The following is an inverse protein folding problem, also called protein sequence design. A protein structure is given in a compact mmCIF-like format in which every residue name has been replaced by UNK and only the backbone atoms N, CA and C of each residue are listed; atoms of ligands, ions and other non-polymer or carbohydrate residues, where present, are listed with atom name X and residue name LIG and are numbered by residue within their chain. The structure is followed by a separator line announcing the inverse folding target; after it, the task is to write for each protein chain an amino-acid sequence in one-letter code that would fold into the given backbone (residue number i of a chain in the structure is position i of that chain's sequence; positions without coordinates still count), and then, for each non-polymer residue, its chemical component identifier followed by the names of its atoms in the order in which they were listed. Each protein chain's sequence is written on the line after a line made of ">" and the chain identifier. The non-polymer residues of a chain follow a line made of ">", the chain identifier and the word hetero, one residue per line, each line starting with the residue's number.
data_IF_554761007028
#
_entry.id   IF_554761007028
#
_cell.length_a   1.000
_cell.length_b   1.000
_cell.length_c   1.000
_cell.angle_alpha   90.00
_cell.angle_beta   90.00
_cell.angle_gamma   90.00
#
_symmetry.space_group_name_H-M   'P 1'
#
loop_
_entity.id
_entity.type
_entity.pdbx_description
1 polymer ?
#
# COMPACT_ATOMS: atom_id res chain seq x y z
N UNK A 1 -21.66 -76.61 -17.74
CA UNK A 1 -21.47 -75.80 -16.57
C UNK A 1 -20.22 -74.64 -17.36
N UNK A 2 -20.95 -73.65 -17.77
CA UNK A 2 -19.84 -72.34 -18.36
C UNK A 2 -19.41 -71.33 -17.01
N UNK A 3 -18.52 -71.36 -16.84
CA UNK A 3 -17.59 -70.77 -15.94
C UNK A 3 -17.58 -69.27 -16.44
N UNK A 4 -18.16 -68.27 -16.06
CA UNK A 4 -18.25 -66.65 -16.30
C UNK A 4 -16.73 -66.07 -15.53
N UNK A 5 -15.87 -65.82 -16.69
CA UNK A 5 -14.62 -64.86 -16.20
C UNK A 5 -14.64 -63.79 -15.77
N UNK A 6 -14.50 -63.02 -14.75
CA UNK A 6 -15.14 -61.57 -14.33
C UNK A 6 -13.63 -61.16 -15.03
N UNK A 7 -14.17 -59.63 -15.53
CA UNK A 7 -13.49 -58.35 -16.10
C UNK A 7 -12.16 -57.82 -15.04
N UNK A 8 -11.26 -57.45 -15.51
CA UNK A 8 -9.94 -56.96 -15.02
C UNK A 8 -10.66 -55.37 -14.73
N UNK A 9 -10.50 -55.27 -13.64
CA UNK A 9 -10.58 -53.50 -13.52
C UNK A 9 -8.72 -52.78 -13.74
N UNK A 10 -9.28 -51.67 -14.88
CA UNK A 10 -8.45 -50.95 -15.56
C UNK A 10 -8.33 -49.70 -14.37
N UNK A 11 -6.78 -50.03 -13.60
CA UNK A 11 -6.52 -48.85 -12.99
C UNK A 11 -5.85 -47.62 -14.10
N UNK A 12 -6.44 -46.42 -13.91
CA UNK A 12 -6.34 -45.66 -14.46
C UNK A 12 -5.47 -44.73 -13.29
N UNK A 13 -4.01 -44.66 -13.43
CA UNK A 13 -3.10 -43.68 -12.65
C UNK A 13 -3.24 -42.56 -13.68
N UNK A 14 -3.92 -41.46 -12.68
CA UNK A 14 -3.94 -40.25 -14.11
C UNK A 14 -2.41 -39.83 -13.36
N UNK A 15 -2.36 -38.33 -14.44
CA UNK A 15 -1.31 -38.29 -14.19
C UNK A 15 -0.97 -37.24 -12.80
N UNK A 16 -0.01 -37.11 -11.94
CA UNK A 16 0.03 -36.56 -10.46
C UNK A 16 0.47 -34.64 -10.99
N UNK A 17 -0.80 -33.89 -10.92
CA UNK A 17 -0.30 -32.57 -11.09
C UNK A 17 1.17 -31.89 -10.09
N UNK A 18 2.12 -32.07 -10.51
CA UNK A 18 3.26 -31.83 -9.91
C UNK A 18 2.90 -30.18 -9.41
N UNK A 19 2.96 -29.88 -8.17
CA UNK A 19 2.89 -28.46 -7.78
C UNK A 19 3.95 -27.78 -7.89
N UNK A 20 3.52 -26.58 -8.41
CA UNK A 20 4.87 -25.79 -8.91
C UNK A 20 5.75 -25.80 -7.60
N UNK A 21 6.91 -26.04 -7.21
CA UNK A 21 7.46 -25.57 -5.45
C UNK A 21 7.62 -24.67 -6.04
N UNK A 22 7.39 -24.14 -4.67
CA UNK A 22 7.47 -22.80 -4.04
C UNK A 22 8.91 -22.36 -4.30
N UNK A 23 9.46 -21.48 -5.60
CA UNK A 23 10.74 -20.72 -5.61
C UNK A 23 11.25 -20.04 -4.88
N UNK A 24 12.37 -20.22 -3.59
CA UNK A 24 12.75 -19.11 -2.62
C UNK A 24 12.64 -17.98 -2.81
N UNK A 25 12.05 -17.21 -1.79
CA UNK A 25 11.93 -15.66 -2.14
C UNK A 25 12.94 -15.13 -2.21
N UNK A 26 13.68 -14.76 -3.58
CA UNK A 26 14.39 -13.81 -3.12
C UNK A 26 13.60 -12.78 -3.12
N UNK A 27 14.47 -11.97 -1.79
CA UNK A 27 13.39 -10.82 -1.00
C UNK A 27 13.90 -9.61 -1.95
N UNK A 28 13.35 -9.50 -3.28
CA UNK A 28 13.42 -8.04 -4.14
C UNK A 28 13.64 -7.13 -3.14
N UNK A 29 14.44 -6.37 -3.21
CA UNK A 29 14.96 -4.75 -2.45
C UNK A 29 13.89 -4.21 -2.85
N UNK A 30 13.37 -3.97 -4.31
CA UNK A 30 12.44 -2.97 -4.56
C UNK A 30 10.59 -3.33 -4.21
N UNK A 31 10.53 -4.84 -3.82
CA UNK A 31 9.23 -5.19 -3.23
C UNK A 31 9.33 -5.01 -2.16
N UNK A 32 10.30 -5.18 -1.35
CA UNK A 32 9.87 -4.32 0.21
C UNK A 32 9.76 -3.26 0.44
N UNK A 33 10.71 -2.18 -0.32
CA UNK A 33 10.22 -0.66 -0.52
C UNK A 33 8.90 -0.21 -0.66
N UNK A 34 8.30 -0.96 -1.99
CA UNK A 34 7.21 -0.94 -2.29
C UNK A 34 6.21 -0.95 -1.32
N UNK A 35 6.13 -2.58 -0.56
CA UNK A 35 5.35 -2.76 0.33
C UNK A 35 5.55 -2.40 1.54
N UNK A 36 6.76 -1.50 1.81
CA UNK A 36 6.90 -0.95 3.28
C UNK A 36 6.09 0.88 2.70
N UNK A 37 6.03 1.32 1.74
CA UNK A 37 5.57 2.80 1.60
C UNK A 37 3.59 2.28 1.62
N UNK A 38 3.81 1.48 0.75
CA UNK A 38 2.00 0.65 0.52
C UNK A 38 1.63 0.96 2.15
N UNK A 39 2.24 -0.11 3.11
CA UNK A 39 1.57 0.03 4.57
C UNK A 39 1.86 1.66 4.95
N UNK A 40 2.54 2.35 4.50
CA UNK A 40 2.82 3.53 5.51
C UNK A 40 1.74 4.51 4.98
N UNK A 41 1.24 4.35 3.62
CA UNK A 41 -0.04 5.48 3.30
C UNK A 41 -1.32 4.71 3.62
N UNK A 42 -1.57 3.40 4.32
CA UNK A 42 -2.15 2.66 4.82
C UNK A 42 -2.20 3.45 6.13
N UNK A 43 -1.38 2.99 7.03
CA UNK A 43 -1.15 3.80 8.43
C UNK A 43 -1.18 4.97 8.09
N UNK A 44 -1.19 6.14 7.42
CA UNK A 44 -1.11 7.47 7.42
C UNK A 44 -2.93 7.61 7.20
N UNK A 45 -3.58 6.64 6.59
CA UNK A 45 -5.18 7.07 6.81
C UNK A 45 -5.55 6.94 8.17
N UNK A 46 -5.00 6.15 8.99
CA UNK A 46 -5.17 5.68 10.42
C UNK A 46 -5.07 7.22 11.35
N UNK A 47 -3.73 7.44 11.20
CA UNK A 47 -2.86 8.58 12.04
C UNK A 47 -3.77 9.82 11.30
N UNK A 48 -4.08 10.47 10.33
CA UNK A 48 -4.43 11.41 9.97
C UNK A 48 -5.94 11.44 10.08
N UNK A 49 -6.70 10.58 9.93
CA UNK A 49 -8.13 10.85 10.90
C UNK A 49 -8.57 10.35 12.27
N UNK A 50 -7.06 9.91 13.21
CA UNK A 50 -7.14 10.22 14.55
C UNK A 50 -6.79 11.81 15.05
N UNK A 51 -5.78 11.84 14.03
CA UNK A 51 -5.71 13.86 14.54
C UNK A 51 -6.94 14.74 13.94
N UNK A 52 -7.37 13.99 13.07
CA UNK A 52 -8.43 15.22 12.25
C UNK A 52 -9.54 15.05 13.38
N UNK A 53 -10.01 13.87 14.44
CA UNK A 53 -11.04 14.24 15.14
C UNK A 53 -10.76 14.48 16.58
N UNK A 54 -9.36 15.37 16.28
CA UNK A 54 -8.79 16.12 17.69
C UNK A 54 -8.55 17.10 17.19
N UNK A 55 -8.31 17.76 16.44
CA UNK A 55 -8.32 19.16 16.38
C UNK A 55 -9.14 20.18 16.73
N UNK A 56 -8.87 21.14 17.36
CA UNK A 56 -9.77 22.54 17.75
C UNK A 56 -9.18 23.28 17.84
N UNK A 57 -9.92 24.66 18.24
CA UNK A 57 -9.29 26.29 17.94
C UNK A 57 -8.94 26.95 17.17
N UNK A 58 -8.60 28.14 17.26
CA UNK A 58 -8.19 28.68 15.89
C UNK A 58 -7.80 27.69 14.45
N UNK A 59 -8.36 28.10 13.82
CA UNK A 59 -8.16 26.93 12.10
C UNK A 59 -8.52 26.00 12.08
N UNK A 60 -8.82 25.39 13.05
CA UNK A 60 -9.07 24.23 13.57
C UNK A 60 -10.11 23.78 12.26
N UNK A 61 -11.38 24.44 11.87
CA UNK A 61 -11.99 23.95 10.45
C UNK A 61 -11.40 23.51 9.64
N UNK A 62 -10.15 24.61 8.92
CA UNK A 62 -9.23 24.18 8.09
C UNK A 62 -8.16 23.10 7.96
N UNK A 63 -8.03 23.29 9.28
CA UNK A 63 -7.44 22.10 9.55
C UNK A 63 -7.90 20.56 9.63
N UNK A 64 -9.17 20.63 10.07
CA UNK A 64 -10.03 19.41 9.96
C UNK A 64 -10.36 19.24 8.38
N UNK A 65 -10.29 19.91 7.55
CA UNK A 65 -10.74 19.50 6.24
C UNK A 65 -9.76 19.40 5.43
N UNK A 66 -8.66 20.01 5.58
CA UNK A 66 -6.93 19.45 4.95
C UNK A 66 -6.71 18.00 5.48
N UNK A 67 -7.08 17.64 6.78
CA UNK A 67 -6.68 16.34 7.28
C UNK A 67 -7.25 15.44 6.84
N UNK A 68 -8.96 15.61 6.02
CA UNK A 68 -10.18 14.67 5.69
C UNK A 68 -9.20 14.25 4.56
N UNK A 69 -8.80 15.57 3.22
CA UNK A 69 -7.94 14.94 1.90
C UNK A 69 -7.14 13.87 2.19
N UNK A 70 -6.20 14.65 3.05
CA UNK A 70 -5.18 13.44 3.53
C UNK A 70 -5.68 12.05 3.80
N UNK A 71 -6.23 11.54 4.70
CA UNK A 71 -6.86 10.18 4.76
C UNK A 71 -7.84 9.71 3.70
N UNK A 72 -8.61 10.30 3.56
CA UNK A 72 -9.35 9.91 2.04
C UNK A 72 -8.52 9.21 0.86
N UNK A 73 -7.50 10.16 0.71
CA UNK A 73 -6.96 10.38 -0.70
C UNK A 73 -5.11 8.87 -0.56
N UNK A 74 -5.26 8.90 0.91
CA UNK A 74 -3.97 7.88 1.36
C UNK A 74 -4.19 6.18 1.26
N UNK A 75 -5.77 5.99 1.43
CA UNK A 75 -5.93 4.33 1.35
C UNK A 75 -6.02 4.11 -0.47
N UNK A 76 -6.67 5.08 -1.11
CA UNK A 76 -6.71 4.90 -2.64
C UNK A 76 -5.05 4.85 -3.41
N UNK A 77 -4.20 5.78 -3.09
CA UNK A 77 -3.34 5.70 -3.03
C UNK A 77 -2.10 4.72 -3.12
N UNK A 78 -2.26 4.06 -1.65
CA UNK A 78 -1.72 2.42 -1.46
C UNK A 78 -2.16 1.31 -2.46
N UNK A 79 -3.41 1.19 -2.71
CA UNK A 79 -4.42 0.47 -3.34
C UNK A 79 -3.40 0.26 -4.63
N UNK A 80 -3.55 1.85 -5.12
CA UNK A 80 -3.07 2.09 -6.54
C UNK A 80 -1.29 1.61 -6.88
N UNK A 81 -0.81 1.70 -5.80
CA UNK A 81 0.27 1.42 -5.61
C UNK A 81 0.79 0.24 -5.84
N UNK A 82 -0.03 -0.69 -4.94
CA UNK A 82 -0.29 -2.40 -4.74
C UNK A 82 -0.25 -3.05 -5.80
N UNK A 83 -1.70 -2.73 -6.31
CA UNK A 83 -2.13 -3.06 -7.41
C UNK A 83 -1.37 -2.87 -8.87
N UNK A 84 -0.91 -1.72 -9.49
CA UNK A 84 0.07 -1.50 -10.38
C UNK A 84 1.83 -2.26 -10.27
N UNK A 85 2.27 -2.26 -9.17
CA UNK A 85 3.10 -2.55 -8.92
C UNK A 85 3.35 -4.31 -8.98
N UNK A 86 2.21 -4.99 -8.25
CA UNK A 86 1.68 -6.29 -8.42
C UNK A 86 1.27 -7.06 -10.13
N UNK A 87 0.95 -6.17 -10.46
CA UNK A 87 0.27 -6.18 -12.32
C UNK A 87 2.07 -6.01 -13.18
N UNK A 88 2.55 -4.70 -12.71
CA UNK A 88 3.85 -4.57 -13.69
C UNK A 88 5.03 -6.16 -13.34
N UNK A 89 4.99 -6.22 -12.23
CA UNK A 89 5.55 -7.23 -11.77
C UNK A 89 5.56 -8.92 -11.43
N UNK A 90 4.16 -8.99 -12.35
CA UNK A 90 3.53 -10.30 -12.04
C UNK A 90 3.45 -10.92 -10.58
N UNK A 91 3.67 -10.35 -9.68
CA UNK A 91 4.16 -11.10 -8.49
C UNK A 91 2.97 -10.07 -7.07
N UNK A 92 2.85 -10.63 -6.09
CA UNK A 92 2.36 -10.07 -5.08
C UNK A 92 3.11 -10.22 -4.09
N UNK A 93 2.90 -8.84 -3.48
CA UNK A 93 3.57 -7.92 -2.20
C UNK A 93 3.13 -8.78 -1.13
N UNK A 94 4.01 -8.74 -0.10
CA UNK A 94 3.71 -9.21 1.26
C UNK A 94 4.31 -7.66 2.25
N UNK A 95 2.91 -6.79 2.81
CA UNK A 95 2.89 -5.75 3.42
C UNK A 95 3.24 -5.76 4.93
N UNK A 96 4.40 -5.23 5.53
CA UNK A 96 4.37 -5.55 6.81
C UNK A 96 3.52 -5.16 7.81
N UNK A 97 3.29 -5.79 8.68
CA UNK A 97 2.73 -5.10 10.23
C UNK A 97 2.55 -4.34 10.87
N UNK A 98 2.58 -2.83 10.46
CA UNK A 98 3.40 -1.80 11.26
C UNK A 98 1.96 -1.10 11.93
N UNK A 99 2.42 -0.70 13.03
CA UNK A 99 1.42 0.50 13.65
C UNK A 99 1.27 1.88 13.08
N UNK A 100 -0.54 2.59 12.77
CA UNK A 100 0.14 4.08 12.84
C UNK A 100 0.63 4.66 13.80
N UNK A 101 1.08 6.10 13.05
CA UNK A 101 1.60 6.86 14.08
C UNK A 101 0.80 7.37 14.74
N UNK A 102 1.10 7.87 16.26
CA UNK A 102 0.18 8.42 16.95
C UNK A 102 0.76 10.39 16.64
N UNK A 103 -0.77 10.95 16.58
CA UNK A 103 -0.39 12.42 16.01
C UNK A 103 -0.77 13.17 17.02
N UNK A 104 -0.70 14.12 17.81
CA UNK A 104 -1.17 15.19 18.88
C UNK A 104 -1.24 16.14 18.35
N UNK A 105 -0.59 17.20 17.33
CA UNK A 105 -1.04 18.12 16.96
C UNK A 105 -0.55 18.26 15.38
N UNK A 106 -1.49 19.49 14.78
CA UNK A 106 -1.25 20.01 13.28
C UNK A 106 0.33 20.20 12.80
N UNK A 107 1.62 20.53 13.80
CA UNK A 107 2.46 20.36 13.54
C UNK A 107 3.11 18.70 13.14
N UNK A 108 2.77 18.16 14.52
CA UNK A 108 3.48 16.78 13.93
C UNK A 108 2.53 15.97 12.87
N UNK A 109 1.73 16.03 12.28
CA UNK A 109 0.72 15.84 11.05
C UNK A 109 1.50 16.81 9.85
N UNK A 110 1.99 17.51 10.13
CA UNK A 110 3.06 18.27 8.98
C UNK A 110 4.22 17.91 8.95
N UNK A 111 5.07 17.31 10.10
CA UNK A 111 6.22 16.43 9.95
C UNK A 111 5.97 15.46 9.48
N UNK A 112 4.58 14.23 10.05
CA UNK A 112 4.63 13.15 9.33
C UNK A 112 4.49 13.17 7.36
N UNK A 113 3.95 14.10 7.08
CA UNK A 113 3.48 14.44 6.17
C UNK A 113 4.91 14.55 5.18
N UNK A 114 5.57 15.20 5.74
CA UNK A 114 7.19 15.54 4.77
C UNK A 114 7.91 14.49 4.79
N UNK A 115 8.15 13.48 5.93
CA UNK A 115 8.92 12.45 5.93
C UNK A 115 8.04 11.30 5.13
N UNK A 116 6.49 10.87 4.79
CA UNK A 116 5.99 10.21 3.77
C UNK A 116 6.44 10.56 2.63
N UNK A 117 6.58 12.22 2.29
CA UNK A 117 6.84 12.87 1.12
C UNK A 117 8.55 12.24 0.58
N UNK A 118 9.44 12.19 1.89
CA UNK A 118 10.50 11.81 1.14
C UNK A 118 10.94 10.29 1.04
N UNK A 119 9.72 9.63 1.98
CA UNK A 119 9.79 8.31 1.34
C UNK A 119 9.22 7.60 -0.02
N UNK A 120 8.43 8.63 -0.42
CA UNK A 120 7.76 8.52 -1.82
C UNK A 120 9.25 8.75 -2.66
N UNK A 121 9.60 9.89 -2.46
CA UNK A 121 10.61 10.78 -3.55
C UNK A 121 12.25 9.25 -3.50
N UNK A 122 12.60 8.78 -2.16
CA UNK A 122 13.15 7.64 -2.27
C UNK A 122 12.85 6.55 -3.24
N UNK A 123 11.60 6.07 -3.27
CA UNK A 123 11.05 5.08 -3.85
C UNK A 123 11.33 5.47 -5.36
N UNK A 124 11.14 6.34 -6.00
CA UNK A 124 10.70 7.15 -7.11
C UNK A 124 12.11 6.88 -8.13
N UNK A 125 13.14 7.36 -7.06
CA UNK A 125 14.36 7.42 -7.63
C UNK A 125 15.07 6.10 -8.12
N UNK A 126 14.39 5.00 -7.37
CA UNK A 126 14.59 3.80 -7.90
C UNK A 126 13.70 2.52 -9.01
N UNK A 127 12.94 3.47 -9.24
CA UNK A 127 11.35 2.52 -9.62
C UNK A 127 11.33 2.35 -11.25
N UNK A 128 12.04 1.72 -12.12
CA UNK A 128 12.52 1.54 -13.24
C UNK A 128 10.54 1.56 -14.29
N UNK A 129 9.07 1.81 -13.27
CA UNK A 129 8.29 1.75 -13.94
C UNK A 129 7.84 2.96 -14.07
N UNK A 130 7.70 3.82 -15.24
CA UNK A 130 7.17 5.39 -15.33
C UNK A 130 5.42 5.68 -14.81
N UNK A 131 4.98 4.49 -15.27
CA UNK A 131 3.31 4.60 -14.23
C UNK A 131 3.35 4.54 -13.15
N UNK A 132 4.09 3.89 -12.08
CA UNK A 132 4.38 3.98 -10.82
C UNK A 132 4.67 5.08 -10.29
N UNK A 133 5.53 5.34 -11.13
CA UNK A 133 6.59 7.00 -10.98
C UNK A 133 4.82 7.70 -10.83
N UNK A 134 4.80 8.20 -11.60
CA UNK A 134 2.73 9.13 -12.09
C UNK A 134 2.40 8.61 -10.85
N UNK A 135 1.94 7.22 -10.42
CA UNK A 135 0.80 7.31 -9.27
C UNK A 135 1.64 8.53 -8.30
N UNK A 136 3.08 7.40 -7.68
CA UNK A 136 3.80 8.87 -6.68
C UNK A 136 3.71 10.04 -6.84
N UNK A 137 3.80 10.44 -7.97
CA UNK A 137 3.48 11.99 -8.25
C UNK A 137 2.10 12.25 -7.24
N UNK A 138 0.99 11.41 -7.92
CA UNK A 138 -0.08 11.90 -7.60
C UNK A 138 -0.33 11.72 -5.90
N UNK A 139 0.30 10.84 -5.58
CA UNK A 139 0.35 10.87 -3.82
C UNK A 139 1.49 12.35 -3.09
N UNK A 140 2.77 12.87 -3.93
CA UNK A 140 2.84 13.60 -3.24
C UNK A 140 2.31 15.09 -3.67
N UNK A 141 1.24 15.47 -4.39
CA UNK A 141 0.37 16.47 -4.73
C UNK A 141 -0.95 16.45 -4.13
N UNK A 142 -1.13 15.05 -3.42
CA UNK A 142 -2.18 15.11 -2.20
C UNK A 142 -1.28 16.04 -1.11
N UNK A 143 -0.20 15.43 -0.32
CA UNK A 143 0.52 15.72 0.12
C UNK A 143 1.07 17.43 0.40
N UNK A 144 1.30 17.65 -1.01
CA UNK A 144 1.75 19.48 -1.19
C UNK A 144 0.08 20.23 -1.04
N UNK A 145 -1.15 19.50 -1.44
CA UNK A 145 -2.31 20.37 -1.36
C UNK A 145 -2.62 20.42 0.62
N UNK A 146 -2.49 19.08 1.08
CA UNK A 146 -2.63 19.17 2.62
C UNK A 146 -2.06 19.88 3.42
N UNK A 147 -0.44 20.03 3.35
CA UNK A 147 0.37 20.94 3.75
C UNK A 147 0.18 22.40 3.11
N UNK A 148 -0.54 22.64 2.19
CA UNK A 148 -1.12 24.02 1.81
C UNK A 148 -2.09 24.32 2.91
N UNK A 149 -3.12 23.84 2.79
CA UNK A 149 -4.17 23.96 3.87
C UNK A 149 -3.88 24.17 5.70
N UNK A 150 -3.08 23.37 5.92
CA UNK A 150 -2.33 23.37 7.13
C UNK A 150 -1.33 24.16 7.15
N UNK A 151 -0.78 25.05 6.43
CA UNK A 151 -0.21 25.67 7.07
C UNK A 151 -0.58 27.36 6.95
N UNK A 152 -1.26 27.30 5.70
CA UNK A 152 -1.83 28.95 5.35
C UNK A 152 -2.95 29.41 5.24
N UNK A 153 -4.49 28.04 5.63
CA UNK A 153 -5.59 28.45 5.64
C UNK A 153 -5.94 28.21 7.34
N UNK A 154 -6.01 29.64 7.84
CA UNK A 154 -6.53 29.38 9.32
C UNK A 154 -7.72 30.21 9.59
#
# INVERSE_FOLDING_TARGET
>A
MRTLSKPGIFSMSGPSIMSPAMGGHETCALCIQTAALAQDMLNAVTSLHRIHLKVTGLGSYAAHKALNIGYDEFGDHADDLVEEYQGAEEKLLDLPNTAPAELNSVEEALDFLRKMKDKITALQSVMPHSEIVNLLDNAKSTINSVKYKLLFLK
#
